data_IF_104769036493
#
_entry.id   IF_104769036493
#
_cell.length_a   1.000
_cell.length_b   1.000
_cell.length_c   1.000
_cell.angle_alpha   90.00
_cell.angle_beta   90.00
_cell.angle_gamma   90.00
#
_symmetry.space_group_name_H-M   'P 1'
#
loop_
_entity.id
_entity.type
_entity.pdbx_description
1 polymer ?
#
# COMPACT_ATOMS: atom_id res chain seq x y z
N UNK A 1 3.13 -12.75 22.67
CA UNK A 1 3.61 -12.31 21.21
C UNK A 1 4.72 -11.99 20.84
N UNK A 2 5.38 -13.14 20.37
CA UNK A 2 6.94 -13.08 19.90
C UNK A 2 6.79 -11.59 19.18
N UNK A 3 7.78 -10.96 19.75
CA UNK A 3 8.34 -9.66 19.13
C UNK A 3 8.96 -10.18 17.56
N UNK A 4 8.15 -9.73 16.61
CA UNK A 4 8.73 -10.09 14.69
C UNK A 4 10.07 -9.50 14.34
N UNK A 5 10.53 -8.35 15.56
CA UNK A 5 11.20 -7.52 14.88
C UNK A 5 12.46 -7.26 16.09
N UNK A 6 13.20 -7.95 16.32
CA UNK A 6 13.98 -7.52 17.39
C UNK A 6 15.51 -7.16 17.07
N UNK A 7 16.00 -6.17 15.79
CA UNK A 7 16.92 -6.51 15.37
C UNK A 7 16.38 -4.49 15.34
N UNK A 8 15.35 -4.03 14.84
CA UNK A 8 15.11 -2.75 14.73
C UNK A 8 14.49 -1.97 16.30
N UNK A 9 14.39 -2.43 17.06
CA UNK A 9 14.38 -1.97 18.41
C UNK A 9 15.46 -0.65 18.88
N UNK A 10 15.45 0.17 19.11
CA UNK A 10 16.35 1.24 19.04
C UNK A 10 16.73 1.81 18.30
N UNK A 11 16.55 1.52 16.60
CA UNK A 11 17.54 2.02 15.49
C UNK A 11 16.46 2.97 15.12
N UNK A 12 17.17 4.23 14.37
CA UNK A 12 16.77 5.20 13.58
C UNK A 12 15.75 4.61 12.21
N UNK A 13 14.70 5.53 11.94
CA UNK A 13 13.93 5.29 10.68
C UNK A 13 14.78 5.38 9.41
N UNK A 14 15.58 6.02 9.03
CA UNK A 14 16.69 6.37 8.53
C UNK A 14 17.35 4.63 8.47
N UNK A 15 18.03 4.39 9.20
CA UNK A 15 18.59 2.90 9.61
C UNK A 15 17.64 1.87 8.48
N UNK A 16 16.68 2.08 8.96
CA UNK A 16 15.43 1.20 8.80
C UNK A 16 15.08 0.85 7.19
N UNK A 17 15.14 2.44 6.22
CA UNK A 17 15.08 2.09 5.15
C UNK A 17 16.05 1.67 4.49
N UNK A 18 17.31 1.90 4.91
CA UNK A 18 18.66 1.40 4.51
C UNK A 18 18.57 -0.13 4.25
N UNK A 19 18.07 -0.69 5.61
CA UNK A 19 17.99 -2.21 5.25
C UNK A 19 17.13 -2.31 4.43
N UNK A 20 15.76 -1.80 4.10
CA UNK A 20 15.02 -2.23 3.14
C UNK A 20 14.97 -1.75 2.13
N UNK A 21 16.14 -1.25 1.60
CA UNK A 21 16.09 -0.46 0.48
C UNK A 21 17.57 -1.98 -0.26
N UNK A 22 17.87 -2.78 0.67
CA UNK A 22 18.09 -3.90 0.13
C UNK A 22 17.55 -4.90 -0.49
N UNK A 23 16.17 -4.82 -0.70
CA UNK A 23 14.53 -6.01 -0.35
C UNK A 23 14.12 -5.90 -1.61
N UNK A 24 13.20 -6.61 -2.19
CA UNK A 24 12.27 -6.18 -3.50
C UNK A 24 11.18 -5.58 -2.66
N UNK A 25 11.60 -4.95 -1.62
CA UNK A 25 10.90 -3.81 -0.79
C UNK A 25 11.16 -2.34 -0.93
N UNK A 26 12.56 -2.64 -1.50
CA UNK A 26 12.98 -1.28 -1.46
C UNK A 26 12.06 -0.08 -2.19
N UNK A 27 11.91 -0.23 -3.60
CA UNK A 27 11.03 0.87 -4.03
C UNK A 27 9.73 0.98 -3.38
N UNK A 28 8.70 0.47 -2.88
CA UNK A 28 7.34 1.05 -1.88
C UNK A 28 7.99 1.19 -0.61
N UNK A 29 9.07 0.89 -0.05
CA UNK A 29 9.46 2.14 0.54
C UNK A 29 10.59 3.28 0.33
N UNK A 30 10.80 3.17 -0.08
CA UNK A 30 11.49 4.73 -1.13
C UNK A 30 10.51 5.84 -1.10
N UNK A 31 8.98 4.79 -2.05
CA UNK A 31 8.40 6.04 -2.48
C UNK A 31 7.22 5.94 -1.42
N UNK A 32 6.66 5.18 -0.17
CA UNK A 32 6.18 5.56 0.91
C UNK A 32 6.62 5.94 1.90
N UNK A 33 7.73 6.63 1.68
CA UNK A 33 8.70 7.56 2.83
C UNK A 33 8.55 8.61 1.93
N UNK A 34 9.07 8.69 0.66
CA UNK A 34 8.80 9.70 0.30
C UNK A 34 8.04 10.39 0.44
N UNK A 35 6.26 9.71 -0.25
CA UNK A 35 5.15 10.07 0.33
C UNK A 35 4.14 10.88 1.15
N UNK A 36 4.80 10.06 2.72
CA UNK A 36 5.02 10.54 4.17
C UNK A 36 5.45 11.43 4.26
N UNK A 37 6.57 12.02 3.88
CA UNK A 37 7.71 13.03 4.20
C UNK A 37 7.03 14.27 3.29
N UNK A 38 7.05 14.03 1.97
CA UNK A 38 6.41 15.15 1.11
C UNK A 38 4.73 16.06 1.09
N UNK A 39 3.89 14.67 1.39
CA UNK A 39 2.20 14.17 1.63
C UNK A 39 1.74 14.23 3.05
N UNK A 40 2.45 14.38 3.41
CA UNK A 40 2.15 15.07 5.13
C UNK A 40 0.91 14.01 5.54
N UNK A 41 0.81 12.78 5.16
CA UNK A 41 -0.67 11.61 4.91
C UNK A 41 -0.30 10.42 4.94
N UNK A 42 -0.63 9.48 6.07
CA UNK A 42 -0.29 8.52 6.19
C UNK A 42 -0.76 7.63 4.85
N UNK A 43 -1.96 8.16 4.36
CA UNK A 43 -3.16 7.43 3.36
C UNK A 43 -1.95 7.34 1.92
N UNK A 44 -0.93 8.21 1.86
CA UNK A 44 -0.42 7.68 0.56
C UNK A 44 0.74 6.79 0.68
N UNK A 45 1.58 6.45 1.79
CA UNK A 45 1.85 5.01 2.18
C UNK A 45 1.02 3.77 1.96
N UNK A 46 -0.22 3.81 2.54
CA UNK A 46 -1.41 2.88 2.07
C UNK A 46 -1.64 2.26 0.75
N UNK A 47 -1.66 3.81 0.40
CA UNK A 47 -1.97 4.14 -1.19
C UNK A 47 -0.61 2.73 -2.12
N UNK A 48 0.51 3.09 -2.12
CA UNK A 48 1.57 2.84 -2.23
C UNK A 48 1.69 1.15 -1.94
N UNK A 49 1.38 1.19 -0.71
CA UNK A 49 1.97 -0.22 -0.06
C UNK A 49 -0.08 -1.36 -1.00
N UNK A 50 -1.11 -0.71 -1.19
CA UNK A 50 -1.68 -1.45 -2.44
C UNK A 50 -1.49 -2.23 -3.52
N UNK A 51 -0.86 -0.82 -3.80
CA UNK A 51 -0.04 -0.62 -5.76
C UNK A 51 0.70 -1.90 -5.51
N UNK A 52 1.84 -1.70 -4.39
CA UNK A 52 2.89 -2.90 -4.43
C UNK A 52 2.21 -4.45 -4.55
N UNK A 53 1.13 -4.42 -3.64
CA UNK A 53 0.52 -5.87 -3.56
C UNK A 53 0.02 -6.36 -5.04
N UNK A 54 -0.98 -5.84 -5.54
CA UNK A 54 -1.25 -5.67 -6.64
C UNK A 54 -0.36 -6.16 -7.92
N UNK A 55 0.41 -5.29 -7.50
CA UNK A 55 2.10 -5.70 -8.85
C UNK A 55 2.37 -6.69 -8.79
N UNK A 56 2.92 -7.03 -6.99
CA UNK A 56 3.44 -8.36 -6.91
C UNK A 56 2.94 -9.55 -7.23
N UNK A 57 1.63 -9.96 -6.68
CA UNK A 57 0.79 -10.97 -7.43
C UNK A 57 0.03 -10.50 -8.64
N UNK A 58 0.62 -9.27 -9.47
CA UNK A 58 0.06 -9.49 -10.57
C UNK A 58 0.29 -10.87 -12.06
N UNK A 59 1.30 -11.48 -11.87
CA UNK A 59 2.20 -12.67 -12.49
C UNK A 59 1.29 -13.62 -12.16
N UNK A 60 0.53 -13.78 -11.24
CA UNK A 60 -0.25 -14.45 -10.78
C UNK A 60 -1.31 -15.30 -12.15
N UNK A 61 -1.64 -14.20 -12.56
CA UNK A 61 -2.62 -14.09 -14.09
C UNK A 61 -2.19 -15.18 -14.74
N UNK A 62 -1.14 -15.86 -14.57
CA UNK A 62 -0.37 -16.52 -15.49
C UNK A 62 -0.48 -17.96 -15.50
N UNK A 63 -0.76 -17.79 -14.17
CA UNK A 63 -0.79 -19.40 -13.27
C UNK A 63 -2.09 -20.41 -13.18
N UNK A 64 -2.25 -21.82 -13.10
CA UNK A 64 -3.51 -22.09 -13.47
C UNK A 64 -3.46 -22.80 -11.66
N UNK A 65 -5.09 -22.58 -10.97
CA UNK A 65 -5.28 -23.03 -10.00
C UNK A 65 -4.57 -23.28 -8.96
N UNK A 66 -4.13 -21.77 -8.49
CA UNK A 66 -2.97 -22.24 -6.70
C UNK A 66 -4.11 -21.73 -5.90
N UNK A 67 -3.36 -21.03 -4.63
CA UNK A 67 -4.18 -20.64 -3.59
C UNK A 67 -3.45 -18.60 -3.90
N UNK A 68 -2.34 -18.91 -4.43
CA UNK A 68 -2.21 -17.43 -5.01
C UNK A 68 -3.35 -16.19 -5.76
N UNK A 69 -4.31 -17.07 -6.65
CA UNK A 69 -5.02 -16.56 -7.43
C UNK A 69 -5.99 -16.42 -6.34
N UNK A 70 -6.56 -17.31 -5.18
CA UNK A 70 -7.49 -16.90 -4.27
C UNK A 70 -7.03 -15.72 -4.02
N UNK A 71 -5.82 -15.81 -2.93
CA UNK A 71 -5.24 -14.34 -2.22
C UNK A 71 -5.95 -12.88 -3.02
N UNK A 72 -5.00 -13.45 -4.52
CA UNK A 72 -5.08 -12.03 -5.68
C UNK A 72 -6.39 -11.64 -5.64
N UNK A 73 -7.61 -12.36 -5.75
CA UNK A 73 -8.60 -12.33 -5.36
C UNK A 73 -9.78 -10.96 -4.75
N UNK A 74 -8.99 -11.90 -3.42
CA UNK A 74 -9.50 -10.95 -2.18
C UNK A 74 -8.58 -9.77 -1.61
N UNK A 75 -7.79 -9.54 -2.40
CA UNK A 75 -6.41 -8.50 -2.32
C UNK A 75 -7.05 -7.68 -3.04
N UNK A 76 -7.58 -8.01 -4.31
CA UNK A 76 -8.07 -7.00 -5.53
C UNK A 76 -9.89 -6.36 -4.30
N UNK A 77 -10.38 -7.28 -4.00
CA UNK A 77 -11.41 -6.77 -3.46
C UNK A 77 -11.36 -6.12 -2.22
N UNK A 78 -10.49 -6.13 -1.70
CA UNK A 78 -10.29 -5.59 -0.36
C UNK A 78 -9.69 -3.86 -0.78
N UNK A 79 -9.27 -3.55 -1.77
CA UNK A 79 -8.66 -2.41 -2.71
C UNK A 79 -10.31 -1.51 -3.23
N UNK A 80 -10.89 -2.58 -3.87
CA UNK A 80 -11.88 -1.96 -4.59
C UNK A 80 -13.10 -1.35 -3.66
N UNK A 81 -13.48 -2.12 -2.42
CA UNK A 81 -13.88 -1.77 -1.21
C UNK A 81 -13.70 -0.38 -0.32
N UNK A 82 -12.21 -0.48 -0.51
CA UNK A 82 -11.60 0.77 0.47
C UNK A 82 -12.01 2.34 -0.54
N UNK A 83 -11.51 2.40 -2.19
CA UNK A 83 -12.01 3.17 -2.67
C UNK A 83 -13.45 3.35 -2.74
N UNK A 84 -14.40 2.59 -3.02
CA UNK A 84 -16.11 2.63 -2.71
C UNK A 84 -15.95 3.25 -1.77
N UNK A 85 -15.54 3.06 -0.33
CA UNK A 85 -15.65 3.50 0.63
C UNK A 85 -15.03 5.40 0.57
N UNK A 86 -13.90 5.34 -0.01
CA UNK A 86 -13.23 6.96 0.13
C UNK A 86 -14.30 7.61 -0.93
N UNK A 87 -14.86 6.97 -2.15
CA UNK A 87 -15.87 8.01 -2.97
C UNK A 87 -17.23 7.99 -2.04
N UNK A 88 -17.60 7.06 -1.69
CA UNK A 88 -19.11 7.57 -1.31
C UNK A 88 -18.86 8.65 0.29
N UNK A 89 -17.82 8.10 1.10
CA UNK A 89 -17.63 9.36 2.15
C UNK A 89 -17.48 10.74 1.71
N UNK A 90 -17.07 10.79 0.21
CA UNK A 90 -16.14 12.20 -0.23
C UNK A 90 -17.68 12.98 -1.19
N UNK A 91 -18.74 11.87 -1.07
CA UNK A 91 -19.92 11.99 -1.63
C UNK A 91 -20.64 12.94 -0.47
N UNK A 92 -20.63 11.94 0.17
CA UNK A 92 -21.82 12.07 1.95
C UNK A 92 -21.43 13.53 2.23
N UNK A 93 -20.14 13.90 2.31
CA UNK A 93 -19.34 14.89 2.96
C UNK A 93 -19.10 16.29 1.97
N UNK A 94 -19.25 16.05 0.43
CA UNK A 94 -19.39 17.08 -0.38
C UNK A 94 -17.66 17.77 -0.67
N UNK A 95 -17.28 16.68 -0.40
CA UNK A 95 -15.17 16.45 -0.99
C UNK A 95 -15.17 17.05 -2.41
N UNK A 96 -14.72 17.61 -2.76
CA UNK A 96 -14.39 17.89 -3.89
C UNK A 96 -14.10 17.01 -4.78
N UNK A 97 -14.65 16.78 -6.13
CA UNK A 97 -14.08 15.74 -6.71
C UNK A 97 -12.59 15.50 -7.41
N UNK A 98 -11.69 16.53 -7.35
CA UNK A 98 -10.69 16.43 -7.62
C UNK A 98 -9.31 16.21 -6.56
N UNK A 99 -9.87 16.32 -5.19
CA UNK A 99 -9.65 15.60 -3.55
C UNK A 99 -9.70 14.16 -4.28
N UNK A 100 -11.24 13.64 -4.27
CA UNK A 100 -11.36 12.30 -3.99
C UNK A 100 -10.44 11.67 -5.19
N UNK A 101 -10.69 12.49 -6.28
CA UNK A 101 -9.61 11.47 -7.55
C UNK A 101 -8.57 11.17 -7.53
N UNK A 102 -7.66 12.17 -6.63
CA UNK A 102 -6.24 11.93 -6.30
C UNK A 102 -6.16 10.86 -5.18
N UNK A 103 -6.51 10.59 -4.61
CA UNK A 103 -6.85 9.56 -3.70
C UNK A 103 -7.05 7.96 -4.42
N UNK A 104 -8.17 8.02 -4.96
CA UNK A 104 -8.42 6.77 -5.63
C UNK A 104 -7.82 6.64 -6.99
N UNK A 105 -7.25 7.07 -7.59
CA UNK A 105 -6.41 6.95 -8.92
C UNK A 105 -5.31 5.88 -8.84
N UNK A 106 -5.53 4.91 -9.22
CA UNK A 106 -4.41 3.73 -9.29
C UNK A 106 -3.53 4.07 -10.33
#
# INVERSE_FOLDING_TARGET
>A
QKNLWPKFEGESMDFFVKEMERTDYADMIIKGTYALRSGGTFSSFEKSEGLFYLDFFDPVKYTVSNLEKIFQFFLRKKVELKYLSIIFTGVLYGIENSKIKNKVKV
#
